data_IF_390563955338
#
_entry.id   IF_390563955338
#
_cell.length_a   1.000
_cell.length_b   1.000
_cell.length_c   1.000
_cell.angle_alpha   90.00
_cell.angle_beta   90.00
_cell.angle_gamma   90.00
#
_symmetry.space_group_name_H-M   'P 1'
#
loop_
_entity.id
_entity.type
_entity.pdbx_description
1 polymer ?
#
# COMPACT_ATOMS: atom_id res chain seq x y z
N UNK A 1 -8.08 44.89 62.73
CA UNK A 1 -6.71 44.35 62.68
C UNK A 1 -7.47 42.52 62.68
N UNK A 2 -7.27 42.17 61.71
CA UNK A 2 -7.04 40.61 61.31
C UNK A 2 -6.94 39.96 59.90
N UNK A 3 -6.07 39.62 59.77
CA UNK A 3 -5.61 38.99 58.82
C UNK A 3 -6.44 38.22 57.98
N UNK A 4 -6.95 38.46 56.47
CA UNK A 4 -7.67 37.59 55.76
C UNK A 4 -6.17 37.49 54.42
N UNK A 5 -5.85 36.89 54.45
CA UNK A 5 -4.37 36.09 53.65
C UNK A 5 -3.97 35.02 53.97
N UNK A 6 -4.85 33.97 52.91
CA UNK A 6 -4.25 33.01 52.82
C UNK A 6 -4.96 31.93 52.13
N UNK A 7 -6.23 32.37 51.79
CA UNK A 7 -7.22 31.37 50.80
C UNK A 7 -6.92 31.40 49.16
N UNK A 8 -5.83 32.08 48.61
CA UNK A 8 -5.32 32.04 47.26
C UNK A 8 -4.32 31.24 46.62
N UNK A 9 -4.72 30.21 47.35
CA UNK A 9 -3.05 29.45 46.75
C UNK A 9 -3.74 27.95 46.19
N UNK A 10 -4.72 27.77 46.72
CA UNK A 10 -5.12 25.98 46.37
C UNK A 10 -6.29 26.27 45.51
N UNK A 11 -5.71 26.08 44.05
CA UNK A 11 -6.60 26.43 43.01
C UNK A 11 -6.20 26.03 41.68
N UNK A 12 -4.89 26.04 41.05
CA UNK A 12 -4.24 26.33 39.92
C UNK A 12 -2.94 24.81 40.03
N UNK A 13 -3.56 23.60 40.67
CA UNK A 13 -3.15 22.28 40.17
C UNK A 13 -3.92 21.01 40.16
N UNK A 14 -4.48 20.78 38.93
CA UNK A 14 -5.33 20.07 38.58
C UNK A 14 -5.54 20.19 37.30
N UNK A 15 -5.63 19.90 36.18
CA UNK A 15 -6.05 20.51 34.64
C UNK A 15 -4.65 19.97 33.55
N UNK A 16 -3.67 18.80 34.19
CA UNK A 16 -2.75 18.44 32.98
C UNK A 16 -3.84 17.17 32.55
N UNK A 17 -4.27 17.04 31.99
CA UNK A 17 -5.04 16.35 31.33
C UNK A 17 -4.02 15.87 30.21
N UNK A 18 -3.46 15.04 30.36
CA UNK A 18 -2.48 14.23 29.30
C UNK A 18 -3.77 13.55 27.89
N UNK A 19 -3.90 14.80 27.44
CA UNK A 19 -4.38 14.07 26.15
C UNK A 19 -3.58 13.63 25.68
N UNK A 20 -3.18 12.16 25.80
CA UNK A 20 -2.86 11.10 25.28
C UNK A 20 -3.76 10.85 24.15
N UNK A 21 -3.83 12.12 22.96
CA UNK A 21 -3.80 11.43 21.50
C UNK A 21 -3.18 10.39 21.29
N UNK A 22 -3.97 8.94 21.45
CA UNK A 22 -3.63 7.51 20.71
C UNK A 22 -3.95 8.26 19.23
N UNK A 23 -3.04 8.62 18.88
CA UNK A 23 -2.56 8.78 16.82
C UNK A 23 -2.72 7.68 16.68
N UNK A 24 -3.90 7.35 16.60
CA UNK A 24 -4.00 5.89 15.83
C UNK A 24 -3.45 6.01 14.48
N UNK A 25 -2.04 5.46 14.60
CA UNK A 25 -1.39 5.28 13.57
C UNK A 25 -2.53 4.71 12.33
N UNK A 26 -2.79 5.66 11.63
CA UNK A 26 -3.63 5.87 10.25
C UNK A 26 -3.11 4.90 9.41
N UNK A 27 -3.32 3.41 9.41
CA UNK A 27 -2.70 2.55 8.56
C UNK A 27 -2.55 3.21 7.31
N UNK A 28 -1.21 3.75 6.67
CA UNK A 28 -0.75 4.34 6.24
C UNK A 28 -1.08 3.56 4.62
N UNK A 29 -1.97 3.98 4.38
CA UNK A 29 -2.66 3.73 2.91
C UNK A 29 -1.35 3.59 1.86
N UNK A 30 0.00 3.52 1.90
CA UNK A 30 0.74 3.39 1.16
C UNK A 30 0.54 2.26 -0.01
N UNK A 31 0.23 2.98 -1.38
CA UNK A 31 -0.36 2.07 -2.37
C UNK A 31 1.17 1.07 -3.05
N UNK A 32 2.05 1.50 -2.30
CA UNK A 32 3.69 0.50 -2.77
C UNK A 32 3.80 -0.75 -2.55
N UNK A 33 3.64 -2.01 -3.23
CA UNK A 33 3.24 -3.17 -3.75
C UNK A 33 3.47 -3.81 -4.39
N UNK A 34 3.75 -5.51 -4.12
CA UNK A 34 3.34 -6.57 -5.85
C UNK A 34 2.27 -6.62 -5.67
N UNK A 35 1.29 -6.49 -6.47
CA UNK A 35 0.22 -6.41 -7.47
C UNK A 35 0.42 -7.87 -7.98
N UNK A 36 -0.46 -8.81 -8.24
CA UNK A 36 -0.27 -9.77 -9.20
C UNK A 36 -2.01 -10.57 -9.13
N UNK A 37 -2.60 -11.16 -11.02
CA UNK A 37 -3.39 -11.53 -10.60
C UNK A 37 -3.60 -12.93 -10.10
N UNK A 38 -4.48 -13.04 -9.41
CA UNK A 38 -4.62 -14.83 -8.55
C UNK A 38 -4.86 -15.67 -9.54
N UNK A 39 -3.88 -16.70 -8.99
CA UNK A 39 -3.88 -18.23 -9.97
C UNK A 39 -4.97 -18.75 -9.13
N UNK A 40 -6.11 -18.58 -9.85
CA UNK A 40 -6.93 -19.50 -9.28
C UNK A 40 -6.87 -20.80 -10.41
N UNK A 41 -5.97 -21.47 -10.96
CA UNK A 41 -5.92 -23.01 -11.37
C UNK A 41 -7.07 -23.17 -12.91
N UNK A 42 -7.10 -21.95 -13.81
CA UNK A 42 -7.85 -22.12 -14.80
C UNK A 42 -6.79 -21.75 -16.38
N UNK A 43 -6.91 -22.67 -16.72
CA UNK A 43 -5.33 -22.64 -17.68
C UNK A 43 -5.24 -21.63 -18.60
N UNK A 44 -5.64 -20.49 -18.57
CA UNK A 44 -6.00 -19.41 -19.90
C UNK A 44 -5.87 -18.16 -19.03
N UNK A 45 -6.04 -18.13 -17.94
CA UNK A 45 -5.62 -16.60 -17.35
C UNK A 45 -4.66 -15.84 -17.62
N UNK A 46 -4.67 -15.04 -18.01
CA UNK A 46 -3.16 -14.05 -18.23
C UNK A 46 -2.93 -13.22 -17.02
N UNK A 47 -1.59 -13.56 -16.50
CA UNK A 47 -0.84 -13.03 -15.31
C UNK A 47 -0.78 -11.86 -16.42
N UNK A 48 -0.71 -10.94 -15.08
CA UNK A 48 -0.15 -9.25 -14.83
C UNK A 48 0.37 -9.53 -13.77
N UNK A 49 1.36 -8.55 -13.67
CA UNK A 49 2.49 -8.53 -12.44
C UNK A 49 2.26 -7.05 -12.87
N UNK A 50 2.07 -6.37 -11.19
CA UNK A 50 2.19 -4.36 -11.38
C UNK A 50 3.08 -3.76 -10.14
N UNK A 51 4.31 -4.00 -9.92
CA UNK A 51 4.99 -3.37 -8.75
C UNK A 51 5.00 -2.19 -8.70
N UNK A 52 4.43 -1.26 -7.69
CA UNK A 52 4.33 0.08 -7.43
C UNK A 52 5.29 0.70 -6.29
N UNK A 53 6.05 1.19 -6.47
CA UNK A 53 7.44 1.88 -5.42
C UNK A 53 6.85 2.76 -4.87
N UNK A 54 7.87 2.81 -3.51
CA UNK A 54 7.48 4.31 -2.56
C UNK A 54 8.05 5.67 -3.45
N UNK A 55 8.89 5.89 -4.13
CA UNK A 55 9.25 6.75 -5.05
C UNK A 55 8.54 7.35 -6.53
N UNK A 56 6.77 6.57 -6.51
CA UNK A 56 5.65 6.96 -7.35
C UNK A 56 6.31 6.10 -8.86
N UNK A 57 6.74 5.57 -9.23
CA UNK A 57 7.47 4.31 -10.29
C UNK A 57 6.70 3.50 -10.01
N UNK A 58 6.19 2.68 -11.28
CA UNK A 58 5.78 1.42 -11.55
C UNK A 58 6.76 0.44 -12.27
N UNK A 59 6.57 -0.68 -12.72
CA UNK A 59 6.99 -1.64 -13.28
C UNK A 59 5.83 -2.76 -13.46
N UNK A 60 5.60 -3.15 -15.05
CA UNK A 60 4.20 -3.69 -15.64
C UNK A 60 5.06 -4.52 -16.14
N UNK A 61 4.62 -6.16 -15.88
CA UNK A 61 4.81 -7.15 -17.08
C UNK A 61 3.37 -8.12 -17.05
N UNK A 62 3.51 -8.76 -18.19
CA UNK A 62 2.33 -9.38 -18.41
C UNK A 62 2.97 -11.08 -19.30
N UNK A 63 2.27 -12.06 -19.18
CA UNK A 63 2.71 -12.98 -19.80
C UNK A 63 2.38 -12.95 -21.38
N UNK A 64 1.62 -12.29 -21.61
CA UNK A 64 1.01 -12.25 -23.40
C UNK A 64 1.99 -11.64 -24.38
N UNK A 65 3.26 -11.07 -23.38
CA UNK A 65 4.15 -10.14 -24.27
C UNK A 65 5.53 -11.04 -22.94
N UNK A 66 5.79 -11.81 -23.29
CA UNK A 66 7.10 -12.44 -22.13
C UNK A 66 8.13 -11.35 -22.45
N UNK A 67 9.21 -11.24 -21.36
CA UNK A 67 10.33 -10.19 -21.61
C UNK A 67 9.96 -8.56 -21.57
N UNK A 68 8.83 -8.24 -22.12
CA UNK A 68 8.79 -6.41 -22.42
C UNK A 68 8.02 -6.41 -20.52
N UNK A 69 9.12 -5.43 -20.04
CA UNK A 69 8.42 -4.58 -18.94
C UNK A 69 7.89 -2.98 -19.37
N UNK A 70 7.08 -2.63 -18.74
CA UNK A 70 6.61 -1.59 -18.92
C UNK A 70 6.78 -0.61 -17.86
N UNK A 71 7.21 0.18 -17.40
CA UNK A 71 7.68 1.44 -16.68
C UNK A 71 7.02 2.70 -16.63
N UNK A 72 6.76 3.52 -15.86
CA UNK A 72 6.27 4.72 -15.57
C UNK A 72 6.23 5.32 -14.02
N UNK A 73 5.52 6.30 -14.31
CA UNK A 73 5.09 6.95 -12.74
C UNK A 73 3.19 6.76 -12.69
N UNK A 74 3.07 6.40 -11.02
CA UNK A 74 1.69 6.60 -10.50
C UNK A 74 1.53 7.72 -9.63
N UNK A 75 0.07 7.79 -9.17
CA UNK A 75 -0.54 8.90 -8.54
C UNK A 75 -1.52 7.82 -8.04
N UNK A 76 -1.43 9.04 -6.61
CA UNK A 76 -2.75 8.52 -5.88
C UNK A 76 -3.79 9.53 -6.14
N UNK A 77 -5.14 9.30 -5.97
CA UNK A 77 -6.25 10.13 -5.89
C UNK A 77 -7.40 9.06 -5.67
N UNK A 78 -7.51 10.17 -4.23
CA UNK A 78 -8.94 9.57 -3.25
C UNK A 78 -8.90 8.44 -3.07
N UNK A 79 -7.69 7.26 -2.77
CA UNK A 79 -7.61 6.10 -2.93
C UNK A 79 -7.46 5.20 -3.66
N UNK A 80 -7.47 5.68 -5.00
CA UNK A 80 -7.18 5.09 -6.74
C UNK A 80 -6.10 5.65 -6.93
N UNK A 81 -5.37 4.68 -7.69
CA UNK A 81 -4.07 4.59 -8.00
C UNK A 81 -4.22 4.34 -9.59
N UNK A 82 -3.74 5.72 -9.87
CA UNK A 82 -3.47 6.22 -12.14
C UNK A 82 -1.77 6.18 -11.91
N UNK A 83 -1.82 5.00 -13.06
CA UNK A 83 -1.14 4.73 -13.66
C UNK A 83 -0.70 5.59 -14.96
N UNK A 84 0.32 6.45 -15.51
CA UNK A 84 0.96 7.51 -16.69
C UNK A 84 0.32 6.65 -18.25
N UNK A 85 0.02 5.14 -17.78
CA UNK A 85 -0.36 4.44 -19.06
C UNK A 85 -1.69 4.91 -19.88
N UNK A 86 -2.90 5.40 -18.32
CA UNK A 86 -4.38 5.51 -18.57
C UNK A 86 -4.88 4.37 -17.74
N UNK A 87 -4.06 3.03 -17.35
CA UNK A 87 -4.54 1.97 -16.24
C UNK A 87 -4.81 3.02 -14.83
N UNK A 88 -5.98 2.19 -14.39
CA UNK A 88 -6.39 2.13 -13.19
C UNK A 88 -6.35 1.47 -11.97
N UNK A 89 -5.95 1.14 -10.66
CA UNK A 89 -5.96 0.23 -9.87
C UNK A 89 -7.05 0.78 -8.50
N UNK A 90 -7.90 0.21 -8.39
CA UNK A 90 -8.77 0.59 -7.51
C UNK A 90 -8.91 -0.97 -6.48
N UNK A 91 -9.22 -0.54 -4.99
CA UNK A 91 -9.34 -1.84 -3.81
C UNK A 91 -10.83 -2.19 -4.11
N UNK A 92 -11.04 -3.42 -4.03
CA UNK A 92 -12.52 -4.15 -3.85
C UNK A 92 -12.74 -3.35 -2.37
N UNK A 93 -14.10 -2.89 -1.68
CA UNK A 93 -14.40 -3.29 -0.52
C UNK A 93 -14.96 -4.62 -0.32
N UNK A 94 -15.23 -5.55 -0.95
CA UNK A 94 -15.44 -7.61 -0.85
C UNK A 94 -13.93 -7.59 -0.65
N UNK A 95 -13.96 -8.34 0.53
CA UNK A 95 -12.56 -9.19 0.74
C UNK A 95 -12.28 -10.47 0.57
N UNK A 96 -13.81 -11.17 -0.10
CA UNK A 96 -14.12 -12.38 -0.59
C UNK A 96 -14.29 -13.63 0.45
N UNK A 97 -14.24 -13.50 2.02
CA UNK A 97 -14.24 -14.09 2.64
C UNK A 97 -12.98 -14.06 3.43
N UNK A 98 -11.83 -13.61 2.99
CA UNK A 98 -10.27 -13.61 3.51
C UNK A 98 -9.63 -11.56 3.80
N UNK A 99 -10.50 -11.31 5.14
CA UNK A 99 -9.81 -10.12 5.36
C UNK A 99 -8.57 -9.82 5.79
N UNK A 100 -7.23 -10.73 5.51
CA UNK A 100 -6.31 -10.88 5.22
C UNK A 100 -5.53 -10.53 3.92
N UNK A 101 -6.48 -10.68 3.11
CA UNK A 101 -5.81 -10.46 1.71
C UNK A 101 -6.66 -9.09 1.40
N UNK A 102 -5.43 -8.28 0.28
CA UNK A 102 -6.38 -7.19 -0.34
C UNK A 102 -6.56 -7.53 -1.63
N UNK A 103 -7.53 -7.13 -2.17
CA UNK A 103 -8.02 -7.49 -3.61
C UNK A 103 -8.13 -6.14 -4.07
N UNK A 104 -8.10 -6.26 -5.55
CA UNK A 104 -7.88 -4.78 -6.51
C UNK A 104 -8.61 -5.25 -7.58
N UNK A 105 -9.15 -4.59 -8.05
CA UNK A 105 -9.38 -4.10 -9.97
C UNK A 105 -8.19 -3.23 -10.60
N UNK A 106 -7.56 -3.83 -11.53
CA UNK A 106 -7.00 -2.90 -12.81
C UNK A 106 -7.70 -3.26 -13.87
N UNK A 107 -8.64 -1.78 -14.40
CA UNK A 107 -9.04 -1.68 -15.63
C UNK A 107 -7.82 -0.81 -16.40
N UNK A 108 -8.49 -1.37 -17.76
CA UNK A 108 -7.25 -1.08 -18.59
C UNK A 108 -8.52 -0.67 -20.12
N UNK A 109 -8.85 0.27 -20.67
CA UNK A 109 -9.76 0.49 -21.98
C UNK A 109 -11.06 -0.66 -21.43
N UNK A 110 -11.97 0.21 -20.61
CA UNK A 110 -12.75 -0.76 -20.09
C UNK A 110 -13.25 -1.96 -19.94
N UNK A 111 -12.01 -2.77 -19.54
CA UNK A 111 -11.73 -4.42 -19.27
C UNK A 111 -11.10 -4.03 -17.71
N UNK A 112 -11.74 -5.46 -16.70
CA UNK A 112 -11.24 -5.06 -15.78
C UNK A 112 -10.53 -6.22 -15.61
N UNK A 113 -9.33 -6.48 -14.78
CA UNK A 113 -8.54 -7.80 -14.46
C UNK A 113 -8.32 -7.37 -13.05
N UNK A 114 -8.92 -8.91 -12.45
CA UNK A 114 -8.68 -9.13 -10.64
C UNK A 114 -7.13 -9.09 -10.50
N UNK A 115 -6.73 -8.26 -9.44
CA UNK A 115 -5.90 -8.19 -8.73
C UNK A 115 -5.36 -8.33 -7.38
N UNK A 116 -4.54 -9.04 -7.14
CA UNK A 116 -4.04 -9.62 -5.29
C UNK A 116 -2.84 -8.87 -4.86
N UNK A 117 -3.08 -8.11 -3.85
CA UNK A 117 -2.03 -7.66 -3.13
C UNK A 117 -1.03 -8.41 -2.69
N UNK A 118 -0.45 -8.59 -3.37
CA UNK A 118 0.53 -10.24 -3.51
C UNK A 118 1.54 -9.92 -1.65
N UNK A 119 1.97 -8.60 -1.61
CA UNK A 119 3.06 -8.35 -1.18
C UNK A 119 3.30 -6.87 -0.72
N UNK A 120 3.82 -6.65 0.31
CA UNK A 120 4.34 -5.10 0.41
C UNK A 120 5.78 -5.23 1.50
N UNK A 121 6.18 -4.12 1.73
CA UNK A 121 7.44 -4.05 2.48
C UNK A 121 7.03 -4.62 4.19
N UNK A 122 6.08 -4.33 4.50
CA UNK A 122 6.03 -4.49 5.75
C UNK A 122 5.34 -6.07 5.84
N UNK A 123 4.62 -6.83 5.19
CA UNK A 123 4.95 -8.10 5.26
C UNK A 123 6.07 -8.73 5.52
N UNK A 124 7.32 -8.54 4.17
CA UNK A 124 8.43 -9.33 4.24
C UNK A 124 9.40 -8.43 5.55
N UNK A 125 9.25 -7.26 5.98
CA UNK A 125 9.62 -6.80 7.06
C UNK A 125 9.72 -7.79 8.50
N UNK A 126 8.14 -8.25 8.50
CA UNK A 126 7.63 -8.81 9.63
C UNK A 126 8.05 -10.21 9.99
N UNK A 127 7.81 -10.94 8.01
CA UNK A 127 7.79 -12.06 7.80
C UNK A 127 9.43 -12.65 8.42
N UNK A 128 10.19 -12.29 7.44
CA UNK A 128 11.27 -12.64 6.98
C UNK A 128 12.75 -11.79 7.41
N UNK A 129 12.55 -10.39 8.70
CA UNK A 129 12.97 -9.65 8.80
C UNK A 129 14.37 -9.16 8.02
N UNK A 130 13.48 -8.93 6.51
CA UNK A 130 14.39 -8.52 5.50
C UNK A 130 14.31 -6.57 5.59
N UNK A 131 15.20 -5.99 5.43
CA UNK A 131 14.83 -4.60 5.54
C UNK A 131 14.34 -4.24 4.41
N UNK A 132 13.62 -2.92 4.62
CA UNK A 132 13.00 -2.71 3.56
C UNK A 132 13.95 -1.48 2.21
N UNK A 133 15.23 -1.69 2.49
CA UNK A 133 15.33 -0.99 1.58
C UNK A 133 16.16 -2.69 0.50
N UNK A 134 16.50 -3.34 1.07
CA UNK A 134 16.83 -4.82 0.10
C UNK A 134 15.43 -5.63 0.04
N UNK A 135 14.03 -5.24 0.11
CA UNK A 135 13.30 -5.47 -0.12
C UNK A 135 12.96 -5.31 -1.48
N UNK A 136 12.89 -3.60 -1.86
CA UNK A 136 12.71 -2.47 -2.59
C UNK A 136 13.54 -2.95 -4.17
N UNK A 137 14.61 -3.17 -3.51
CA UNK A 137 15.95 -3.78 -4.44
C UNK A 137 15.86 -4.73 -5.20
N UNK A 138 15.30 -5.83 -4.32
CA UNK A 138 15.28 -7.06 -4.60
C UNK A 138 13.52 -7.08 -6.17
N UNK A 139 12.73 -6.12 -5.10
CA UNK A 139 11.46 -6.62 -6.33
C UNK A 139 11.77 -5.64 -7.61
N UNK A 140 12.67 -4.90 -7.79
CA UNK A 140 13.14 -4.02 -8.72
C UNK A 140 13.86 -4.79 -9.79
N UNK A 141 14.48 -5.51 -8.91
CA UNK A 141 15.54 -6.57 -9.98
C UNK A 141 14.83 -8.04 -10.98
N UNK A 142 13.94 -8.47 -9.94
CA UNK A 142 12.87 -9.39 -10.76
C UNK A 142 11.66 -8.76 -11.58
N UNK A 143 10.73 -7.70 -11.06
CA UNK A 143 10.14 -7.43 -11.89
C UNK A 143 10.56 -6.26 -12.96
N UNK A 144 11.34 -5.03 -12.74
CA UNK A 144 11.79 -4.47 -13.62
C UNK A 144 12.88 -5.02 -14.69
N UNK A 145 13.76 -5.78 -14.51
CA UNK A 145 14.66 -6.42 -15.64
C UNK A 145 14.13 -7.27 -17.19
N UNK A 146 13.91 -6.43 -18.12
CA UNK A 146 13.38 -7.18 -19.42
C UNK A 146 14.29 -8.55 -19.11
N UNK A 147 13.98 -9.64 -19.20
CA UNK A 147 14.62 -11.28 -19.19
C UNK A 147 14.62 -10.76 -21.06
N UNK A 148 16.02 -10.95 -21.56
CA UNK A 148 16.61 -10.42 -22.86
C UNK A 148 16.87 -12.28 -22.88
#
# INVERSE_FOLDING_TARGET
>A
MRNISNYAKLGLLAFLIACSSSVALAKSSRPAGLYMTPYFGQGNAKIVTVALFPNRQYCMQSDDKPGKVRRGTYRLVKQKIYLDNGMKLAKYKDDFGDPSREFYSLTQNGKEIDMLLYADDQFFIKREGVSQEKFWRSLKKEVCNDYR
#
